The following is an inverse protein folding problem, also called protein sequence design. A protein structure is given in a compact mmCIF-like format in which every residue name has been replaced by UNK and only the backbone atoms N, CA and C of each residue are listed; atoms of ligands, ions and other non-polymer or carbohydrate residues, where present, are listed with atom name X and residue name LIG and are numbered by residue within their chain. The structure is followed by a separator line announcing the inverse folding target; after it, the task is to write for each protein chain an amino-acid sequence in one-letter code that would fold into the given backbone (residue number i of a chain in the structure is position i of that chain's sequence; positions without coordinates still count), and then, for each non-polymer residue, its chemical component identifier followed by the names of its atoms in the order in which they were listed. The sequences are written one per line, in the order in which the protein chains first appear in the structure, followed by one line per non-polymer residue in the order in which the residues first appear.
data_IF_072419019495
#
_entry.id   IF_072419019495
#
_cell.length_a   1.000
_cell.length_b   1.000
_cell.length_c   1.000
_cell.angle_alpha   90.00
_cell.angle_beta   90.00
_cell.angle_gamma   90.00
#
_symmetry.space_group_name_H-M   'P 1'
#
loop_
_entity.id
_entity.type
_entity.pdbx_description
1 polymer ?
#
# COMPACT_ATOMS: atom_id res chain seq x y z
N UNK A 1 -5.39 4.43 -21.01
CA UNK A 1 -6.30 4.67 -22.27
C UNK A 1 -5.71 3.82 -23.42
N UNK A 2 -4.49 4.21 -24.08
CA UNK A 2 -3.79 3.59 -24.94
C UNK A 2 -4.05 2.17 -24.81
N UNK A 3 -3.76 1.58 -23.87
CA UNK A 3 -3.65 -0.23 -24.30
C UNK A 3 -5.01 -0.18 -23.84
N UNK A 4 -6.09 0.01 -23.39
CA UNK A 4 -7.14 -0.33 -22.81
C UNK A 4 -8.12 -0.03 -24.21
N UNK A 5 -7.95 0.39 -25.24
CA UNK A 5 -8.67 1.02 -26.41
C UNK A 5 -7.67 0.11 -27.34
N UNK A 6 -6.88 -0.72 -27.46
CA UNK A 6 -6.41 -1.85 -28.08
C UNK A 6 -7.64 -3.12 -28.01
N UNK A 7 -8.16 -3.46 -29.21
CA UNK A 7 -9.68 -4.51 -28.49
C UNK A 7 -9.06 -5.97 -28.77
N UNK A 8 -7.46 -5.92 -29.26
CA UNK A 8 -7.13 -7.26 -28.72
C UNK A 8 -6.91 -7.54 -27.49
N UNK A 9 -6.55 -6.41 -26.72
CA UNK A 9 -5.69 -6.61 -25.25
C UNK A 9 -6.39 -6.92 -24.14
N UNK A 10 -7.83 -6.94 -24.71
CA UNK A 10 -9.23 -7.17 -23.37
C UNK A 10 -9.45 -8.55 -23.83
N UNK A 11 -10.48 -9.11 -22.93
CA UNK A 11 -11.07 -10.16 -22.93
C UNK A 11 -12.11 -10.14 -24.19
N UNK A 12 -12.11 -11.11 -25.45
CA UNK A 12 -13.28 -12.07 -25.98
C UNK A 12 -14.46 -11.56 -25.81
N UNK A 13 -14.93 -11.33 -24.56
CA UNK A 13 -16.62 -11.06 -23.80
C UNK A 13 -16.65 -9.64 -23.35
N UNK A 14 -15.36 -8.63 -23.81
CA UNK A 14 -15.89 -7.23 -23.90
C UNK A 14 -15.63 -6.47 -25.02
N UNK A 15 -16.36 -6.17 -25.37
CA UNK A 15 -15.94 -5.18 -26.83
C UNK A 15 -15.26 -4.20 -26.69
N UNK A 16 -14.95 -3.76 -25.84
CA UNK A 16 -13.72 -2.35 -25.18
C UNK A 16 -13.01 -2.77 -23.88
N UNK A 17 -11.45 -2.33 -24.46
CA UNK A 17 -10.95 -2.12 -23.56
C UNK A 17 -10.72 -1.84 -22.29
N UNK A 18 -10.36 -2.54 -21.44
CA UNK A 18 -10.78 -2.04 -19.78
C UNK A 18 -9.58 -2.30 -19.12
N UNK A 19 -9.08 -1.74 -18.02
CA UNK A 19 -8.57 -1.79 -17.25
C UNK A 19 -8.80 -2.27 -15.37
N UNK A 20 -8.35 -3.21 -14.84
CA UNK A 20 -8.80 -3.76 -13.43
C UNK A 20 -8.08 -3.10 -12.49
N UNK A 21 -8.36 -1.85 -11.45
CA UNK A 21 -7.78 -1.20 -10.19
C UNK A 21 -8.35 -2.41 -9.20
N UNK A 22 -6.79 -2.51 -8.70
CA UNK A 22 -6.75 -3.57 -7.78
C UNK A 22 -7.08 -2.47 -5.94
N UNK A 23 -7.16 -3.27 -5.28
CA UNK A 23 -7.33 -3.27 -3.80
C UNK A 23 -5.85 -2.95 -3.33
N UNK A 24 -4.26 -2.99 -4.46
CA UNK A 24 -3.26 -2.64 -3.77
C UNK A 24 -2.48 -1.90 -4.55
N UNK A 25 -3.90 -0.85 -4.97
CA UNK A 25 -3.00 0.56 -5.82
C UNK A 25 -2.80 0.01 -6.79
N UNK A 26 -3.03 -0.81 -7.51
CA UNK A 26 -2.25 -1.49 -9.08
C UNK A 26 -3.31 -1.62 -10.03
N UNK A 27 -2.74 -1.32 -11.37
CA UNK A 27 -3.82 -2.06 -12.64
C UNK A 27 -3.41 -2.59 -13.15
N UNK A 28 -4.24 -3.79 -13.60
CA UNK A 28 -4.33 -5.18 -14.13
C UNK A 28 -4.50 -5.11 -16.19
N UNK A 29 -4.36 -5.40 -16.74
CA UNK A 29 -4.57 -5.75 -17.79
C UNK A 29 -4.25 -7.13 -18.71
N UNK A 30 -5.50 -7.87 -18.41
CA UNK A 30 -5.57 -9.15 -18.39
C UNK A 30 -5.68 -9.51 -20.09
N UNK A 31 -5.09 -10.81 -20.54
CA UNK A 31 -5.28 -11.25 -21.37
C UNK A 31 -4.14 -10.66 -23.15
N UNK A 32 -3.48 -10.51 -22.32
CA UNK A 32 -1.90 -9.63 -23.03
C UNK A 32 -1.77 -10.95 -24.26
N UNK A 33 -1.30 -10.72 -25.16
CA UNK A 33 -0.74 -11.95 -25.86
C UNK A 33 0.67 -11.54 -25.61
N UNK A 34 1.67 -12.74 -25.44
CA UNK A 34 2.92 -12.65 -24.76
C UNK A 34 3.91 -11.89 -25.87
N UNK A 35 3.39 -12.23 -27.30
CA UNK A 35 3.91 -11.03 -28.13
C UNK A 35 4.12 -9.58 -27.72
N UNK A 36 2.82 -8.85 -27.49
CA UNK A 36 2.65 -7.93 -27.12
C UNK A 36 3.34 -6.90 -25.80
N UNK A 37 3.92 -7.61 -24.97
CA UNK A 37 4.17 -7.54 -23.41
C UNK A 37 5.17 -6.51 -23.70
N UNK A 38 6.35 -6.65 -24.60
CA UNK A 38 7.44 -5.46 -24.37
C UNK A 38 6.73 -4.43 -24.97
N UNK A 39 5.38 -4.30 -25.75
CA UNK A 39 4.98 -2.96 -26.11
C UNK A 39 4.32 -2.58 -25.43
N UNK A 40 3.42 -2.82 -24.15
CA UNK A 40 3.18 -2.60 -23.15
C UNK A 40 3.78 -2.03 -22.42
N UNK A 41 5.13 -3.18 -21.71
CA UNK A 41 6.10 -2.18 -21.00
C UNK A 41 6.50 -0.78 -21.40
N UNK A 42 6.93 -0.82 -22.59
CA UNK A 42 7.42 0.03 -23.27
C UNK A 42 6.32 1.46 -23.35
N UNK A 43 4.85 1.07 -23.63
CA UNK A 43 4.06 2.41 -23.15
C UNK A 43 3.72 2.75 -21.93
N UNK A 44 3.85 1.96 -20.50
CA UNK A 44 3.84 1.85 -19.18
C UNK A 44 4.92 2.95 -18.61
N UNK A 45 6.23 2.53 -19.49
CA UNK A 45 7.11 3.43 -19.01
C UNK A 45 7.31 4.69 -19.17
N UNK A 46 6.46 5.19 -20.46
CA UNK A 46 6.09 6.65 -21.07
C UNK A 46 5.47 7.81 -19.36
N UNK A 47 4.85 6.86 -18.94
CA UNK A 47 4.23 7.02 -17.41
C UNK A 47 4.86 6.94 -16.22
N UNK A 48 5.83 6.72 -16.81
CA UNK A 48 6.53 6.04 -15.35
C UNK A 48 6.16 5.00 -14.57
N UNK A 49 5.33 4.18 -15.16
CA UNK A 49 4.60 2.72 -14.70
C UNK A 49 5.41 1.64 -14.57
N UNK A 50 5.77 0.84 -14.26
CA UNK A 50 6.70 -0.96 -13.94
C UNK A 50 5.60 -1.40 -13.54
N UNK A 51 6.40 -3.00 -13.88
CA UNK A 51 5.78 -4.35 -13.29
C UNK A 51 6.32 -4.54 -12.46
N UNK A 52 7.26 -4.14 -11.85
CA UNK A 52 8.46 -4.32 -10.65
C UNK A 52 7.80 -4.78 -9.13
N UNK A 53 7.61 -6.11 -8.84
CA UNK A 53 7.17 -6.14 -7.16
C UNK A 53 5.34 -6.34 -6.98
N UNK A 54 5.10 -6.37 -8.83
CA UNK A 54 3.36 -6.56 -8.88
C UNK A 54 3.12 -8.07 -8.13
N UNK A 55 4.10 -8.64 -9.05
CA UNK A 55 4.16 -10.68 -9.04
C UNK A 55 5.20 -11.16 -8.24
N UNK A 56 4.91 -12.65 -7.91
CA UNK A 56 6.45 -13.39 -7.42
C UNK A 56 6.04 -13.73 -6.09
N UNK A 57 7.30 -14.38 -5.51
CA UNK A 57 7.29 -14.46 -4.00
C UNK A 57 8.22 -13.56 -3.80
N UNK A 58 8.13 -11.99 -3.34
CA UNK A 58 8.73 -11.25 -3.08
C UNK A 58 7.56 -10.48 -2.50
N UNK A 59 8.52 -9.05 -1.79
CA UNK A 59 7.96 -8.29 -1.15
C UNK A 59 6.93 -7.36 -2.21
N UNK A 60 5.77 -7.21 -2.21
CA UNK A 60 5.01 -6.82 -3.23
C UNK A 60 5.45 -5.00 -3.27
N UNK A 61 4.58 -4.17 -3.71
CA UNK A 61 4.56 -2.75 -3.70
C UNK A 61 4.26 -1.98 -2.32
N UNK A 62 4.39 -1.66 -1.86
CA UNK A 62 3.96 -0.88 -0.59
C UNK A 62 3.13 -0.07 -0.75
N UNK A 63 1.48 -0.16 0.23
CA UNK A 63 0.67 0.39 0.06
C UNK A 63 0.00 1.49 1.62
N UNK A 64 -0.42 2.67 0.89
CA UNK A 64 -1.03 3.39 2.20
C UNK A 64 -2.54 3.99 1.64
N UNK A 65 -3.31 4.31 2.74
CA UNK A 65 -4.64 4.52 1.81
C UNK A 65 -4.68 6.06 0.86
N UNK A 66 -5.78 5.77 0.13
CA UNK A 66 -6.47 6.87 -0.29
C UNK A 66 -6.17 8.53 0.00
N UNK A 67 -6.27 8.36 0.88
CA UNK A 67 -6.51 9.80 1.39
C UNK A 67 -4.47 10.54 2.02
N UNK A 68 -3.73 9.47 1.85
CA UNK A 68 -2.31 9.56 3.07
C UNK A 68 -1.93 11.09 1.75
N UNK A 69 -1.50 11.93 2.94
CA UNK A 69 -1.00 13.27 2.82
C UNK A 69 -1.99 14.19 2.71
N UNK A 70 -2.84 13.97 2.78
CA UNK A 70 -4.09 14.74 2.81
C UNK A 70 -5.34 14.49 4.09
N UNK A 71 -5.46 13.32 4.56
CA UNK A 71 -6.07 13.07 5.57
C UNK A 71 -5.99 13.96 6.87
N UNK A 72 -7.53 14.63 7.44
CA UNK A 72 -7.34 15.46 8.53
C UNK A 72 -7.19 15.00 9.51
N UNK A 73 -7.13 13.53 9.52
CA UNK A 73 -7.15 12.93 10.74
C UNK A 73 -5.29 12.20 11.18
N UNK A 74 -4.32 12.58 10.21
CA UNK A 74 -3.27 12.28 9.79
C UNK A 74 -2.12 12.47 10.80
N UNK A 75 -1.12 11.54 11.46
CA UNK A 75 -0.74 11.51 12.41
C UNK A 75 0.99 12.25 11.74
N UNK A 76 0.96 11.61 10.30
CA UNK A 76 2.13 11.73 9.65
C UNK A 76 2.00 11.16 8.28
N UNK A 77 2.77 11.90 7.64
CA UNK A 77 2.37 11.20 6.24
C UNK A 77 3.26 10.17 5.57
N UNK A 78 2.30 9.07 5.66
CA UNK A 78 2.57 7.69 5.38
C UNK A 78 3.65 7.23 3.59
N UNK A 79 3.53 8.77 3.02
CA UNK A 79 4.13 8.52 1.45
C UNK A 79 5.63 8.61 1.31
N UNK A 80 6.66 9.03 2.62
CA UNK A 80 7.75 9.21 2.20
C UNK A 80 8.25 7.64 2.61
N UNK A 81 7.46 7.24 3.93
CA UNK A 81 7.98 5.90 4.42
C UNK A 81 7.61 4.65 3.63
N UNK A 82 6.53 4.76 2.51
CA UNK A 82 6.18 3.85 1.47
C UNK A 82 7.09 3.76 0.61
N UNK A 83 7.84 4.79 0.22
CA UNK A 83 8.47 4.77 -0.99
C UNK A 83 10.12 4.31 -0.58
N UNK A 84 10.64 5.19 0.51
CA UNK A 84 11.88 4.08 1.03
C UNK A 84 11.87 2.84 1.33
N UNK A 85 10.96 2.53 1.84
CA UNK A 85 10.58 0.50 2.00
C UNK A 85 10.94 0.12 0.58
N UNK A 86 9.68 0.76 -0.47
CA UNK A 86 10.15 0.47 -1.90
C UNK A 86 11.47 0.06 -2.17
N UNK A 87 12.03 1.22 -2.31
CA UNK A 87 13.40 1.74 -3.01
C UNK A 87 14.14 0.55 -2.52
N UNK A 88 13.94 0.17 -1.08
CA UNK A 88 15.18 -1.11 -0.16
C UNK A 88 14.58 -2.31 -0.47
N UNK A 89 13.33 -2.45 -0.74
CA UNK A 89 12.99 -3.91 -1.05
C UNK A 89 13.09 -4.14 -2.72
N UNK A 90 13.26 -2.84 -3.31
CA UNK A 90 13.45 -3.08 -4.73
C UNK A 90 14.67 -3.86 -5.55
N UNK A 91 15.03 -5.22 -5.46
CA UNK A 91 16.06 -6.09 -6.09
C UNK A 91 16.86 -6.26 -5.04
N UNK A 92 16.29 -6.10 -3.63
CA UNK A 92 17.28 -6.83 -2.34
C UNK A 92 17.39 -8.84 -2.54
N UNK A 93 18.15 -8.72 -2.68
CA UNK A 93 19.02 -10.49 -3.03
C UNK A 93 17.85 -11.47 -1.99
N UNK A 94 18.17 -10.97 -0.36
CA UNK A 94 16.94 -12.02 0.42
C UNK A 94 15.86 -11.85 0.17
N UNK A 95 15.02 -10.52 -0.87
CA UNK A 95 13.70 -10.74 -0.90
C UNK A 95 13.03 -11.32 -1.72
N UNK A 96 14.34 -11.93 -2.96
CA UNK A 96 13.19 -12.04 -4.53
C UNK A 96 12.85 -13.89 -4.46
N UNK A 97 13.06 -14.58 -3.39
CA UNK A 97 12.75 -15.79 -3.09
C UNK A 97 12.16 -16.19 -1.77
N UNK A 98 11.50 -15.42 -1.34
CA UNK A 98 10.53 -15.96 -0.39
C UNK A 98 9.35 -17.15 -0.15
N UNK A 99 8.97 -17.49 0.65
CA UNK A 99 8.77 -18.37 0.66
C UNK A 99 7.06 -18.54 0.39
N UNK A 100 6.41 -16.89 0.31
CA UNK A 100 5.25 -16.85 -0.74
C UNK A 100 5.28 -15.14 -0.59
N UNK A 101 4.32 -15.01 -1.36
CA UNK A 101 4.44 -13.27 -1.92
C UNK A 101 3.69 -12.60 -0.41
N UNK A 102 4.67 -11.47 -0.40
CA UNK A 102 4.45 -10.47 0.99
C UNK A 102 4.26 -9.07 0.79
N UNK A 103 3.07 -8.82 1.66
CA UNK A 103 2.46 -7.35 1.75
C UNK A 103 2.39 -6.72 2.52
N UNK A 104 2.92 -5.52 2.46
CA UNK A 104 3.54 -4.64 3.31
C UNK A 104 1.97 -3.25 3.46
N UNK A 105 1.59 -2.47 4.70
CA UNK A 105 0.87 -1.50 4.21
C UNK A 105 1.19 -0.64 5.47
N UNK A 106 0.97 1.10 5.30
CA UNK A 106 1.35 1.98 6.58
C UNK A 106 0.13 2.36 6.12
N UNK A 107 -0.66 3.41 7.06
CA UNK A 107 -1.35 4.35 7.94
C UNK A 107 -0.86 5.06 8.14
N UNK A 108 -0.58 6.30 7.82
CA UNK A 108 -0.75 7.66 8.87
C UNK A 108 -1.47 8.38 9.47
N UNK A 109 -2.61 7.76 9.46
CA UNK A 109 -4.33 7.94 9.84
C UNK A 109 -4.29 7.32 11.38
N UNK A 110 -5.54 8.13 12.19
CA UNK A 110 -6.08 7.52 13.23
C UNK A 110 -7.04 6.10 12.77
N UNK A 111 -7.62 6.58 11.29
CA UNK A 111 -8.20 5.58 10.79
C UNK A 111 -7.61 4.32 10.02
N UNK A 112 -7.94 3.14 10.32
CA UNK A 112 -7.14 2.23 9.21
C UNK A 112 -7.67 2.16 7.93
N UNK A 113 -7.45 3.02 7.11
CA UNK A 113 -8.42 3.35 5.37
C UNK A 113 -7.30 2.19 5.07
N UNK A 114 -5.96 2.24 5.03
CA UNK A 114 -5.18 1.10 4.49
C UNK A 114 -5.63 -0.45 4.70
N UNK A 115 -6.66 -0.52 5.44
CA UNK A 115 -6.01 -2.34 6.13
C UNK A 115 -5.31 -2.85 6.56
N UNK A 116 -4.33 -2.18 7.28
CA UNK A 116 -2.99 -2.75 7.58
C UNK A 116 -3.33 -4.26 8.49
N UNK A 117 -4.36 -4.06 9.20
CA UNK A 117 -4.12 -4.90 10.43
C UNK A 117 -4.29 -6.44 9.31
N UNK A 118 -4.65 -6.35 7.97
CA UNK A 118 -5.02 -7.55 7.20
C UNK A 118 -3.94 -7.74 6.13
N UNK A 119 -2.66 -7.30 6.53
CA UNK A 119 -1.61 -7.36 5.90
C UNK A 119 -0.24 -8.35 5.97
N UNK A 120 0.40 -8.72 5.05
CA UNK A 120 1.39 -9.70 6.35
C UNK A 120 2.37 -9.16 7.42
N UNK A 121 2.39 -7.59 7.07
CA UNK A 121 2.76 -6.42 7.73
C UNK A 121 2.04 -5.29 7.70
N UNK A 122 1.99 -4.78 8.78
CA UNK A 122 0.73 -3.53 8.76
C UNK A 122 1.68 -2.90 9.91
N UNK A 123 1.59 -1.36 9.65
CA UNK A 123 2.31 -0.55 9.59
C UNK A 123 1.49 0.38 10.12
N UNK A 124 0.73 1.52 11.39
CA UNK A 124 0.84 2.48 12.34
C UNK A 124 1.80 3.10 12.19
N UNK A 125 1.63 4.56 11.63
CA UNK A 125 2.45 6.09 12.17
C UNK A 125 1.73 6.04 13.56
N UNK A 126 2.62 6.45 14.45
CA UNK A 126 2.22 6.48 15.86
C UNK A 126 2.80 8.10 16.92
N UNK A 127 2.81 8.62 17.60
CA UNK A 127 3.36 8.76 18.17
C UNK A 127 3.89 8.55 19.94
N UNK A 128 4.72 8.59 20.27
CA UNK A 128 4.74 7.99 21.79
C UNK A 128 4.57 9.01 23.02
N UNK A 129 4.19 9.08 24.02
CA UNK A 129 4.39 9.80 25.11
C UNK A 129 5.07 11.01 25.03
N UNK A 130 6.31 11.06 24.62
CA UNK A 130 7.47 12.11 24.12
C UNK A 130 7.48 13.00 22.77
N UNK A 131 6.15 12.69 22.22
CA UNK A 131 5.95 13.09 21.06
C UNK A 131 7.08 12.71 19.74
N UNK A 132 7.55 11.69 19.98
CA UNK A 132 8.46 10.96 19.20
C UNK A 132 7.90 9.93 17.85
N UNK A 133 8.01 10.16 16.81
CA UNK A 133 7.62 9.80 15.55
C UNK A 133 7.83 8.20 15.67
N UNK A 134 7.27 7.06 15.47
CA UNK A 134 7.40 5.41 15.46
C UNK A 134 6.48 4.90 14.70
N UNK A 135 6.29 3.69 14.74
CA UNK A 135 5.69 2.59 14.14
C UNK A 135 5.28 1.56 15.36
N UNK A 136 3.83 1.24 15.05
CA UNK A 136 3.39 0.07 15.60
C UNK A 136 2.98 -0.96 14.97
N UNK A 137 3.90 -2.28 14.79
CA UNK A 137 3.97 -3.39 14.13
C UNK A 137 3.30 -4.27 13.99
N UNK A 138 2.06 -4.79 13.18
CA UNK A 138 1.63 -6.25 13.06
C UNK A 138 1.81 -7.35 11.87
N UNK A 139 2.22 -8.04 12.35
CA UNK A 139 2.59 -9.06 11.92
C UNK A 139 1.52 -10.86 11.45
N UNK A 140 1.95 -11.01 10.12
CA UNK A 140 1.28 -12.49 10.16
C UNK A 140 -0.65 -12.15 10.06
N UNK A 141 -0.66 -10.89 8.50
CA UNK A 141 -2.16 -10.92 8.35
C UNK A 141 -2.67 -11.54 7.51
N UNK A 142 -3.77 -11.59 6.92
CA UNK A 142 -4.10 -12.20 5.56
C UNK A 142 -5.50 -12.27 5.39
N UNK A 143 -5.75 -12.34 4.11
CA UNK A 143 -6.96 -11.99 3.71
C UNK A 143 -6.88 -13.93 2.92
N UNK A 144 -7.77 -14.37 2.45
CA UNK A 144 -8.14 -15.35 1.56
C UNK A 144 -9.06 -16.12 2.33
N UNK A 145 -9.00 -17.78 1.79
CA UNK A 145 -9.96 -19.01 2.78
C UNK A 145 -10.04 -18.37 4.13
N UNK A 146 -8.63 -18.00 4.95
CA UNK A 146 -8.82 -17.66 6.32
C UNK A 146 -8.07 -16.80 6.64
N UNK A 147 -9.25 -15.61 6.80
CA UNK A 147 -8.30 -14.60 7.01
C UNK A 147 -7.94 -14.64 8.32
N UNK A 148 -6.48 -13.53 8.50
CA UNK A 148 -6.28 -13.58 9.86
C UNK A 148 -6.09 -11.79 10.35
N UNK A 149 -6.30 -11.35 11.30
CA UNK A 149 -5.55 -9.95 11.34
C UNK A 149 -4.29 -10.09 12.57
N UNK A 150 -3.54 -9.36 11.45
CA UNK A 150 -1.94 -9.24 12.69
C UNK A 150 -1.78 -9.57 13.49
N UNK A 151 -0.73 -9.97 14.46
CA UNK A 151 -0.55 -9.53 15.59
C UNK A 151 0.40 -8.79 15.81
N UNK A 152 0.18 -7.66 16.84
CA UNK A 152 1.10 -6.84 17.61
C UNK A 152 2.40 -7.57 18.06
N UNK A 153 3.64 -7.38 17.53
CA UNK A 153 4.83 -7.63 17.85
C UNK A 153 5.58 -6.81 18.58
N UNK A 154 5.77 -5.25 17.96
CA UNK A 154 6.08 -4.47 18.64
C UNK A 154 4.72 -2.65 18.82
N UNK A 155 4.64 -2.15 19.85
CA UNK A 155 3.96 -1.19 20.34
C UNK A 155 4.57 0.15 19.55
N UNK A 156 5.94 0.09 19.78
CA UNK A 156 6.52 1.28 19.22
C UNK A 156 7.69 1.03 19.34
N UNK A 157 8.32 1.43 17.50
CA UNK A 157 9.80 1.20 17.05
C UNK A 157 9.86 2.55 16.81
N UNK A 158 10.87 3.57 17.03
CA UNK A 158 11.56 4.52 16.18
C UNK A 158 11.54 4.28 14.91
N UNK A 159 11.17 5.45 14.26
CA UNK A 159 10.59 5.33 12.68
C UNK A 159 11.77 5.19 11.76
N UNK A 160 13.07 5.79 12.45
CA UNK A 160 14.54 5.65 12.01
C UNK A 160 15.04 3.64 11.80
N UNK A 161 14.48 2.98 12.21
CA UNK A 161 14.48 1.63 12.58
C UNK A 161 13.47 0.91 11.92
N UNK A 162 13.00 1.27 11.33
CA UNK A 162 11.55 0.06 10.35
C UNK A 162 12.24 -0.89 9.50
N UNK A 163 13.10 0.00 8.80
CA UNK A 163 14.08 -1.21 7.46
C UNK A 163 15.10 -2.39 8.34
N UNK A 164 15.67 -1.73 9.89
CA UNK A 164 16.36 -2.91 10.27
C UNK A 164 15.27 -4.02 11.14
N UNK A 165 14.29 -3.05 11.36
CA UNK A 165 13.25 -4.32 12.44
C UNK A 165 12.21 -5.26 10.86
N UNK A 166 11.98 -4.53 10.18
CA UNK A 166 11.41 -5.63 8.36
C UNK A 166 12.25 -6.30 8.10
N UNK A 167 13.75 -6.00 8.17
CA UNK A 167 14.62 -7.30 7.82
C UNK A 167 14.43 -8.58 8.61
N UNK A 168 14.68 -8.27 10.19
CA UNK A 168 14.62 -9.04 10.81
C UNK A 168 13.11 -9.99 11.06
N UNK A 169 12.32 -9.38 10.20
CA UNK A 169 11.07 -10.06 10.29
C UNK A 169 10.73 -11.23 9.00
N UNK A 170 11.44 -10.45 7.53
CA UNK A 170 11.67 -11.26 6.81
C UNK A 170 12.77 -11.99 6.60
N UNK A 171 14.00 -11.96 7.44
CA UNK A 171 14.70 -12.86 7.56
C UNK A 171 13.98 -13.99 8.37
N UNK A 172 13.51 -14.02 9.42
CA UNK A 172 13.09 -14.73 10.16
C UNK A 172 12.03 -15.89 9.38
N UNK A 173 10.93 -14.80 8.87
CA UNK A 173 10.46 -15.61 7.80
C UNK A 173 10.63 -16.08 6.55
N UNK A 174 12.05 -15.93 6.01
CA UNK A 174 12.75 -16.95 4.59
C UNK A 174 13.00 -17.75 5.29
N UNK A 175 13.91 -18.34 6.77
CA UNK A 175 14.01 -19.40 7.38
C UNK A 175 13.22 -20.36 7.62
N UNK A 176 11.85 -19.71 8.74
CA UNK A 176 11.02 -20.76 8.61
C UNK A 176 9.75 -21.01 8.12
N UNK A 177 9.74 -20.12 7.20
CA UNK A 177 8.54 -20.61 6.35
C UNK A 177 8.50 -21.71 5.30
N UNK A 178 7.42 -22.22 5.41
CA UNK A 178 6.93 -23.20 4.87
C UNK A 178 7.29 -23.58 2.66
N UNK A 179 7.93 -24.10 2.43
CA UNK A 179 7.77 -24.51 1.09
C UNK A 179 7.91 -25.41 0.44
N UNK A 180 7.66 -26.57 1.22
CA UNK A 180 7.10 -27.50 0.44
C UNK A 180 5.08 -27.43 0.40
N UNK A 181 4.28 -26.52 0.93
CA UNK A 181 3.37 -26.42 0.50
C UNK A 181 2.88 -24.79 0.64
N UNK A 182 2.58 -24.63 -1.09
CA UNK A 182 2.19 -23.16 -1.10
C UNK A 182 0.70 -22.70 -0.57
N UNK A 183 0.36 -23.32 -0.39
CA UNK A 183 -1.25 -23.18 1.11
C UNK A 183 -0.81 -22.87 2.14
N UNK A 184 -0.06 -23.28 2.59
CA UNK A 184 0.65 -23.06 4.43
C UNK A 184 2.09 -22.20 4.42
N UNK A 185 2.66 -21.77 3.05
CA UNK A 185 3.47 -20.49 2.66
C UNK A 185 3.66 -19.55 3.06
N UNK A 186 2.21 -18.92 3.02
CA UNK A 186 2.24 -17.07 3.91
C UNK A 186 2.27 -17.28 5.32
N UNK A 187 3.29 -15.92 5.54
CA UNK A 187 3.54 -15.81 7.22
C UNK A 187 2.75 -15.82 7.87
N UNK A 188 1.48 -15.68 7.65
CA UNK A 188 0.09 -15.47 8.74
C UNK A 188 0.49 -16.90 9.14
N UNK A 189 0.49 -17.98 8.75
CA UNK A 189 0.36 -19.81 9.06
C UNK A 189 1.93 -19.78 9.90
N UNK A 190 2.79 -19.10 9.38
CA UNK A 190 3.81 -19.21 10.64
C UNK A 190 3.71 -18.42 11.80
N UNK A 191 3.48 -17.49 11.76
CA UNK A 191 3.05 -16.37 13.17
C UNK A 191 1.84 -17.24 13.77
N UNK A 192 0.61 -17.78 13.51
CA UNK A 192 -0.16 -18.78 14.09
C UNK A 192 0.68 -19.87 14.51
N UNK A 193 1.21 -20.47 14.24
CA UNK A 193 1.63 -22.14 14.31
C UNK A 193 2.98 -21.89 15.55
N UNK A 194 3.66 -20.67 15.31
CA UNK A 194 5.10 -20.58 16.04
C UNK A 194 4.82 -19.01 17.49
N UNK A 195 3.61 -18.54 17.45
CA UNK A 195 3.11 -17.60 18.39
C UNK A 195 4.57 -16.92 18.73
N UNK A 196 4.53 -16.94 20.20
CA UNK A 196 5.80 -16.07 21.02
C UNK A 196 7.37 -16.18 20.28
N UNK A 197 7.19 -17.80 20.15
CA UNK A 197 8.58 -17.79 19.68
C UNK A 197 8.91 -17.13 18.56
N UNK A 198 8.24 -17.06 17.55
CA UNK A 198 8.55 -16.33 15.92
C UNK A 198 8.78 -15.07 16.33
N UNK A 199 7.93 -14.08 17.82
CA UNK A 199 8.08 -13.00 18.27
C UNK A 199 9.66 -12.49 18.88
N UNK A 200 9.86 -13.66 19.42
CA UNK A 200 11.20 -13.71 20.18
C UNK A 200 12.47 -13.81 19.18
N UNK A 201 12.01 -14.93 18.39
CA UNK A 201 13.16 -14.68 17.07
C UNK A 201 13.96 -13.43 16.30
N UNK A 202 12.60 -12.92 15.86
CA UNK A 202 12.71 -11.61 15.62
C UNK A 202 13.00 -10.53 16.35
N UNK A 203 12.57 -10.55 17.44
CA UNK A 203 13.68 -9.76 18.20
C UNK A 203 15.35 -9.80 18.70
N UNK A 204 15.95 -11.11 18.13
CA UNK A 204 16.85 -11.83 18.32
C UNK A 204 17.54 -11.40 17.00
N UNK A 205 17.30 -11.45 16.09
CA UNK A 205 17.49 -11.49 15.14
C UNK A 205 17.51 -9.84 14.91
N UNK A 206 16.84 -9.27 15.21
CA UNK A 206 16.45 -7.26 15.40
C UNK A 206 18.31 -7.13 15.90
N UNK A 207 18.19 -7.60 17.17
CA UNK A 207 19.29 -7.29 17.81
C UNK A 207 20.59 -8.04 17.35
N UNK A 208 21.07 -8.22 16.61
CA UNK A 208 21.77 -8.93 15.33
C UNK A 208 22.31 -7.91 14.80
N UNK A 209 21.46 -7.55 13.91
CA UNK A 209 21.07 -6.48 12.83
C UNK A 209 22.31 -5.54 13.31
N UNK A 210 21.00 -4.74 14.76
CA UNK A 210 21.81 -3.47 15.49
C UNK A 210 23.24 -3.87 16.04
N UNK A 211 23.74 -4.85 15.91
CA UNK A 211 25.08 -4.77 17.35
C UNK A 211 26.11 -5.62 15.89
N UNK A 212 25.56 -6.82 15.00
CA UNK A 212 26.43 -7.43 14.60
C UNK A 212 26.83 -6.81 12.82
N UNK A 213 25.79 -6.22 12.60
CA UNK A 213 25.59 -6.07 11.26
C UNK A 213 25.87 -4.34 11.56
N UNK A 214 25.86 -3.65 12.37
CA UNK A 214 26.14 -2.34 12.29
C UNK A 214 25.20 -1.59 12.05
N UNK A 215 23.61 -1.72 11.68
CA UNK A 215 22.01 -1.56 11.84
C UNK A 215 22.36 -0.55 10.28
N UNK A 216 22.77 -1.74 9.34
CA UNK A 216 22.75 -1.28 7.98
C UNK A 216 22.04 -0.43 7.14
N UNK A 217 20.47 -0.59 7.52
CA UNK A 217 19.40 0.57 6.84
C UNK A 217 18.47 1.20 8.25
N UNK A 218 19.65 1.91 8.51
CA UNK A 218 19.10 2.93 9.93
C UNK A 218 18.97 4.33 9.06
N UNK A 219 17.13 4.61 8.83
CA UNK A 219 17.01 5.31 8.02
C UNK A 219 17.76 7.11 8.83
N UNK A 220 18.08 7.78 7.83
CA UNK A 220 18.88 9.03 8.11
C UNK A 220 17.68 10.33 7.84
N UNK A 221 17.55 11.12 8.78
CA UNK A 221 17.04 12.26 8.53
C UNK A 221 17.38 12.88 7.02
N UNK A 222 17.98 13.24 6.89
CA UNK A 222 18.72 13.80 5.51
C UNK A 222 17.87 12.73 4.39
N UNK A 223 17.89 11.62 4.22
CA UNK A 223 17.16 10.54 3.18
C UNK A 223 15.55 10.83 3.39
N UNK A 224 14.93 10.83 4.86
CA UNK A 224 13.82 10.75 5.03
C UNK A 224 13.13 12.57 4.30
N UNK A 225 14.01 13.54 4.63
CA UNK A 225 13.76 15.10 3.60
C UNK A 225 13.90 14.78 2.47
N UNK A 226 15.12 13.94 1.77
CA UNK A 226 14.86 13.99 0.34
C UNK A 226 13.49 13.26 -0.56
N UNK A 227 13.15 12.10 0.34
CA UNK A 227 12.01 11.21 0.09
C UNK A 227 10.81 12.38 0.32
N UNK A 228 10.33 13.30 1.50
CA UNK A 228 9.74 13.98 1.45
C UNK A 228 9.31 14.83 0.77
N UNK A 229 10.39 15.51 0.40
CA UNK A 229 10.95 16.66 -1.13
C UNK A 229 10.00 16.09 -1.97
N UNK A 230 9.94 14.93 -2.45
CA UNK A 230 9.34 14.53 -3.96
C UNK A 230 7.43 14.38 -3.68
N UNK A 231 7.11 14.54 -2.58
CA UNK A 231 5.02 14.59 -2.46
C UNK A 231 4.95 15.93 -1.91
N UNK A 232 5.24 17.14 -3.28
CA UNK A 232 4.85 18.02 -2.93
C UNK A 232 3.53 18.61 -3.58
N UNK A 233 2.33 19.11 -2.49
CA UNK A 233 1.36 19.66 -2.85
C UNK A 233 0.91 20.17 -4.17
N UNK A 234 -0.01 19.85 -4.87
CA UNK A 234 0.45 20.59 -5.82
C UNK A 234 -0.24 22.50 -6.20
N UNK A 235 0.12 22.76 -6.79
CA UNK A 235 -0.15 24.28 -6.57
C UNK A 235 -1.78 24.71 -7.07
N UNK A 236 -2.74 24.88 -6.09
CA UNK A 236 -4.22 25.39 -5.99
C UNK A 236 -4.02 26.63 -6.62
N UNK A 237 -5.22 26.98 -7.82
CA UNK A 237 -5.37 27.98 -8.20
C UNK A 237 -5.97 28.69 -6.87
N UNK A 238 -5.78 29.87 -6.71
CA UNK A 238 -6.67 31.23 -6.25
C UNK A 238 -8.11 30.69 -6.80
N UNK A 239 -8.81 30.21 -5.84
CA UNK A 239 -10.08 30.22 -5.93
C UNK A 239 -10.94 31.25 -5.65
N UNK A 240 -11.29 32.15 -6.41
CA UNK A 240 -12.42 33.11 -6.26
C UNK A 240 -13.28 32.64 -5.33
N UNK A 241 -14.47 32.99 -4.50
CA UNK A 241 -15.61 32.51 -4.22
C UNK A 241 -16.21 31.58 -5.21
N UNK A 242 -16.53 30.15 -5.18
CA UNK A 242 -16.92 29.58 -5.90
C UNK A 242 -17.94 29.80 -5.26
N UNK A 243 -19.43 30.28 -6.40
CA UNK A 243 -20.77 29.86 -5.84
C UNK A 243 -21.25 28.79 -5.83
N UNK A 244 -21.65 28.39 -4.73
CA UNK A 244 -22.22 27.05 -4.00
C UNK A 244 -23.42 26.48 -4.98
N UNK A 245 -22.89 25.21 -6.29
CA UNK A 245 -23.81 24.81 -7.12
C UNK A 245 -25.48 24.50 -6.24
N UNK A 246 -26.13 25.64 -7.22
CA UNK A 246 -28.09 25.20 -6.71
C UNK A 246 -28.64 23.76 -6.89
N UNK A 247 -28.69 23.45 -6.08
CA UNK A 247 -28.96 21.80 -6.08
C UNK A 247 -30.71 22.01 -6.40
N UNK A 248 -31.36 21.49 -7.49
CA UNK A 248 -32.81 21.41 -8.03
C UNK A 248 -33.37 20.99 -6.23
N UNK A 249 -34.48 21.39 -5.60
CA UNK A 249 -34.90 20.64 -4.51
C UNK A 249 -35.70 19.06 -4.32
N UNK A 250 -35.95 18.70 -5.63
CA UNK A 250 -36.06 17.65 -5.95
C UNK A 250 -35.00 16.20 -5.73
N UNK A 251 -33.52 16.82 -5.89
CA UNK A 251 -32.42 16.21 -6.11
C UNK A 251 -31.64 16.08 -4.64
N UNK A 252 -32.19 17.03 -3.33
CA UNK A 252 -31.89 17.62 -2.35
C UNK A 252 -31.14 16.52 -1.25
N UNK A 253 -32.05 15.67 -0.99
CA UNK A 253 -32.14 14.46 -0.25
C UNK A 253 -30.78 13.47 -1.20
N UNK A 254 -30.94 13.30 -2.20
CA UNK A 254 -29.51 12.72 -2.57
C UNK A 254 -28.66 12.73 -2.92
N UNK A 255 -28.38 14.33 -3.15
CA UNK A 255 -27.15 15.02 -2.99
C UNK A 255 -26.39 15.15 -1.78
N UNK A 256 -27.11 15.52 -0.78
CA UNK A 256 -26.96 15.56 1.00
C UNK A 256 -26.49 13.92 1.16
N UNK A 257 -26.83 12.54 0.64
CA UNK A 257 -26.38 11.34 1.01
C UNK A 257 -25.32 11.04 -0.02
N UNK A 258 -25.05 11.59 -0.70
CA UNK A 258 -23.75 11.69 -1.72
C UNK A 258 -22.44 12.27 -1.14
N UNK A 259 -22.75 13.57 -0.48
CA UNK A 259 -22.01 14.45 0.45
C UNK A 259 -21.34 13.62 1.86
N UNK A 260 -21.86 12.98 1.91
CA UNK A 260 -21.72 12.62 3.36
C UNK A 260 -21.14 11.17 3.01
N UNK A 261 -21.32 10.45 2.02
CA UNK A 261 -20.70 9.01 1.40
C UNK A 261 -19.39 9.34 0.74
N UNK A 262 -19.04 10.26 0.13
CA UNK A 262 -18.43 10.87 -0.91
C UNK A 262 -16.96 11.86 -0.96
N UNK A 263 -17.67 12.52 0.10
CA UNK A 263 -16.44 14.20 0.52
C UNK A 263 -16.04 13.75 2.07
N UNK A 264 -14.94 13.81 2.13
CA UNK A 264 -14.03 13.60 3.15
C UNK A 264 -12.98 14.73 3.64
N UNK A 265 -13.34 15.02 4.95
CA UNK A 265 -12.37 16.25 5.05
C UNK A 265 -10.80 16.24 4.78
N UNK A 266 -10.37 17.31 4.51
CA UNK A 266 -8.74 17.55 3.88
C UNK A 266 -8.24 18.38 5.02
N UNK A 267 -6.67 17.64 5.67
CA UNK A 267 -5.79 18.68 6.35
C UNK A 267 -6.29 20.24 6.27
N UNK A 268 -6.14 20.52 4.51
CA UNK A 268 -6.54 21.92 4.33
C UNK A 268 -7.82 22.23 4.67
N UNK A 269 -8.18 23.14 5.52
CA UNK A 269 -10.00 23.34 5.79
C UNK A 269 -10.23 24.10 4.82
N UNK A 270 -9.02 24.49 3.70
CA UNK A 270 -10.59 25.03 2.74
C UNK A 270 -10.83 24.21 1.44
N UNK A 271 -10.30 23.07 1.35
CA UNK A 271 -10.24 21.37 0.64
C UNK A 271 -11.04 20.81 1.30
N UNK A 272 -11.44 19.80 0.32
CA UNK A 272 -12.17 18.23 0.43
C UNK A 272 -11.68 17.57 -0.12
N UNK A 273 -11.51 16.04 -0.07
CA UNK A 273 -11.36 15.05 -0.86
C UNK A 273 -12.56 14.38 -0.92
N UNK A 274 -12.45 14.09 -2.45
CA UNK A 274 -13.96 13.70 -3.38
C UNK A 274 -13.73 12.30 -3.82
N UNK A 275 -14.54 11.42 -3.35
CA UNK A 275 -14.14 9.64 -4.10
C UNK A 275 -14.82 9.45 -5.32
N UNK A 276 -14.36 9.56 -6.18
CA UNK A 276 -15.23 9.03 -7.42
C UNK A 276 -15.38 7.19 -7.78
N UNK A 277 -16.30 6.86 -8.44
CA UNK A 277 -16.89 5.82 -8.68
C UNK A 277 -16.59 5.75 -9.98
N UNK A 278 -15.78 4.80 -10.60
CA UNK A 278 -15.77 4.75 -11.96
C UNK A 278 -16.23 3.52 -12.51
N UNK A 279 -16.88 2.78 -11.45
CA UNK A 279 -17.85 1.64 -12.26
C UNK A 279 -19.19 1.93 -12.08
N UNK A 280 -20.19 1.33 -13.30
CA UNK A 280 -21.19 1.79 -13.28
C UNK A 280 -22.55 0.96 -11.99
N UNK A 281 -23.47 0.83 -11.85
CA UNK A 281 -24.37 -0.12 -11.12
C UNK A 281 -24.03 -1.41 -11.97
N UNK A 282 -23.97 -2.71 -10.97
CA UNK A 282 -23.70 -3.72 -11.25
C UNK A 282 -22.55 -4.19 -12.31
N UNK A 283 -21.47 -3.20 -12.44
CA UNK A 283 -20.28 -3.53 -12.99
C UNK A 283 -19.59 -4.00 -11.98
N UNK A 284 -18.36 -5.16 -12.09
CA UNK A 284 -17.39 -5.56 -11.05
C UNK A 284 -16.43 -4.58 -10.68
N UNK A 285 -16.44 -4.82 -8.84
CA UNK A 285 -15.49 -3.46 -8.46
C UNK A 285 -14.32 -3.78 -9.31
N UNK A 286 -13.31 -2.52 -9.22
CA UNK A 286 -12.24 -2.12 -9.73
C UNK A 286 -12.39 -2.24 -11.49
N UNK A 287 -13.27 -2.59 -12.08
CA UNK A 287 -12.82 -2.26 -13.54
C UNK A 287 -13.24 -1.04 -14.12
N UNK A 288 -12.83 -0.45 -15.01
CA UNK A 288 -12.88 1.02 -15.59
C UNK A 288 -12.64 0.65 -17.06
N UNK A 289 -14.07 1.43 -17.94
CA UNK A 289 -13.41 1.33 -19.35
C UNK A 289 -12.50 2.27 -19.76
N UNK A 290 -11.53 2.21 -20.84
CA UNK A 290 -10.84 3.09 -21.56
C UNK A 290 -10.95 4.81 -22.25
N UNK A 291 -12.33 4.49 -22.39
CA UNK A 291 -13.17 5.66 -23.14
C UNK A 291 -13.51 6.42 -21.11
#
# INVERSE_FOLDING_TARGET
KAIGTQATWGTTHLPVGYGHFTTRQNVQFNWIPLTDSADVMDLLATVNMHGIQTSGNCIRNITTDELAGVAADEIADPRPFAEILRQWSTLHPEFAFLPRKFKIAITGATDDRAAVRWHDVGLYLIKNEAGELGFRVLVGGGMGRTPVIGTEIRAFLPWNQIMNFLEAVVRVYNRWGRRDNIYKARIKILVKAEGQRYIDEVEAEYQNILTQDGAPHTITQAELDRVTACFVPPKLAEVSETKAATVPAERQKDYDRWLQQNVASHKNPKLRAVTLSFKRLGQAPGDADAD
#
